data_IF_829459983995
#
_entry.id   IF_829459983995
#
_cell.length_a   1.000
_cell.length_b   1.000
_cell.length_c   1.000
_cell.angle_alpha   90.00
_cell.angle_beta   90.00
_cell.angle_gamma   90.00
#
_symmetry.space_group_name_H-M   'P 1'
#
loop_
_entity.id
_entity.type
_entity.pdbx_description
1 polymer ?
#
# COMPACT_ATOMS: atom_id res chain seq x y z
N UNK A 1 -9.58 -10.84 -17.81
CA UNK A 1 -10.55 -10.35 -18.31
C UNK A 1 -10.06 -8.95 -16.80
N UNK A 2 -10.47 -7.73 -17.76
CA UNK A 2 -10.30 -6.16 -17.16
C UNK A 2 -10.95 -6.02 -16.19
N UNK A 3 -10.57 -5.52 -14.57
CA UNK A 3 -11.06 -4.93 -13.90
C UNK A 3 -11.69 -3.53 -13.78
N UNK A 4 -13.23 -3.89 -13.73
CA UNK A 4 -13.53 -2.62 -13.81
C UNK A 4 -13.44 -1.31 -12.93
N UNK A 5 -13.77 -0.44 -12.76
CA UNK A 5 -13.49 1.12 -11.73
C UNK A 5 -13.79 0.75 -10.09
N UNK A 6 -15.24 0.16 -10.53
CA UNK A 6 -15.53 -0.60 -9.09
C UNK A 6 -14.67 -1.44 -8.15
N UNK A 7 -14.19 -2.13 -8.97
CA UNK A 7 -13.12 -2.88 -8.18
C UNK A 7 -11.95 -2.65 -7.79
N UNK A 8 -11.41 -1.99 -8.68
CA UNK A 8 -10.34 -0.77 -8.80
C UNK A 8 -10.15 -0.36 -7.38
N UNK A 9 -11.31 0.65 -7.06
CA UNK A 9 -11.43 1.18 -5.86
C UNK A 9 -11.73 0.41 -4.76
N UNK A 10 -12.08 -0.81 -4.85
CA UNK A 10 -12.44 -1.47 -3.73
C UNK A 10 -11.14 -2.39 -3.18
N UNK A 11 -10.38 -2.76 -4.02
CA UNK A 11 -9.21 -3.00 -3.89
C UNK A 11 -8.06 -2.44 -3.06
N UNK A 12 -8.18 -0.85 -3.47
CA UNK A 12 -7.51 0.22 -2.59
C UNK A 12 -7.86 0.32 -1.27
N UNK A 13 -9.30 0.64 -1.16
CA UNK A 13 -9.71 -0.12 0.15
C UNK A 13 -8.98 -1.11 0.71
N UNK A 14 -9.55 -2.03 0.17
CA UNK A 14 -9.36 -3.69 1.17
C UNK A 14 -7.38 -3.40 1.42
N UNK A 15 -6.65 -2.63 0.23
CA UNK A 15 -5.13 -2.61 0.81
C UNK A 15 -5.41 -1.10 1.75
N UNK A 16 -5.45 -0.49 2.08
CA UNK A 16 -5.31 0.93 2.53
C UNK A 16 -5.85 0.28 4.41
N UNK A 17 -7.21 -1.08 4.53
CA UNK A 17 -7.43 -0.98 5.64
C UNK A 17 -6.31 -2.48 6.32
N UNK A 18 -6.12 -3.09 4.71
CA UNK A 18 -4.77 -4.20 5.49
C UNK A 18 -3.47 -3.21 6.03
N UNK A 19 -3.32 -2.19 5.37
CA UNK A 19 -2.07 -1.36 6.22
C UNK A 19 -2.68 -0.64 7.48
N UNK A 20 -3.84 -0.31 7.57
CA UNK A 20 -3.88 0.26 9.10
C UNK A 20 -4.37 -0.61 9.94
N UNK A 21 -4.92 -2.12 9.47
CA UNK A 21 -4.86 -3.30 10.77
C UNK A 21 -3.76 -3.20 11.05
N UNK A 22 -3.05 -3.50 10.57
CA UNK A 22 -1.44 -3.55 11.09
C UNK A 22 -0.53 -2.64 11.50
N UNK A 23 -1.43 -1.38 10.74
CA UNK A 23 -0.14 -0.11 12.15
C UNK A 23 -0.94 -0.16 13.24
N UNK A 24 -1.92 -0.25 13.45
CA UNK A 24 -2.77 -0.45 14.94
C UNK A 24 -2.81 -1.73 15.64
N UNK A 25 -2.03 -2.88 14.87
CA UNK A 25 -1.66 -3.62 15.80
C UNK A 25 -0.24 -3.26 16.77
N UNK A 26 -0.05 -3.02 18.00
CA UNK A 26 0.51 -2.44 19.04
C UNK A 26 2.14 -3.53 18.86
N UNK A 27 2.33 -4.29 17.86
CA UNK A 27 3.12 -5.64 18.05
C UNK A 27 4.63 -5.05 16.85
N UNK A 28 4.60 -4.05 16.29
CA UNK A 28 5.45 -3.55 14.82
C UNK A 28 6.33 -2.31 15.51
N UNK A 29 7.67 -2.68 15.93
CA UNK A 29 8.60 -2.07 15.62
C UNK A 29 8.86 -1.57 13.95
N UNK A 30 8.50 -0.26 13.32
CA UNK A 30 9.12 0.15 12.35
C UNK A 30 10.71 0.56 11.93
N UNK A 31 10.86 0.42 11.60
CA UNK A 31 12.28 1.74 10.99
C UNK A 31 11.90 3.06 10.66
N UNK A 32 12.21 4.25 10.98
CA UNK A 32 11.87 5.39 10.81
C UNK A 32 12.48 5.56 9.36
N UNK A 33 13.01 4.99 8.21
CA UNK A 33 13.31 4.91 7.00
C UNK A 33 12.18 4.77 5.97
N UNK A 34 11.26 3.08 6.79
CA UNK A 34 10.45 2.64 6.05
C UNK A 34 8.96 3.38 6.16
N UNK A 35 9.00 3.90 7.56
CA UNK A 35 7.76 4.97 7.36
C UNK A 35 7.81 5.98 7.01
N UNK A 36 9.08 6.59 6.84
CA UNK A 36 9.18 7.84 5.73
C UNK A 36 8.55 7.83 4.69
N UNK A 37 9.21 6.44 3.87
CA UNK A 37 9.16 5.99 2.44
C UNK A 37 7.59 5.28 2.38
N UNK A 38 7.09 4.94 3.14
CA UNK A 38 5.58 4.33 3.48
C UNK A 38 4.61 5.82 3.38
N UNK A 39 4.98 6.65 4.17
CA UNK A 39 4.25 8.08 3.92
C UNK A 39 4.41 8.81 3.07
N UNK A 40 5.55 8.92 2.22
CA UNK A 40 5.61 9.63 1.16
C UNK A 40 4.77 8.74 0.12
N UNK A 41 4.56 7.47 -0.37
CA UNK A 41 3.73 6.58 -1.07
C UNK A 41 2.16 6.72 -0.92
N UNK A 42 1.88 6.63 0.30
CA UNK A 42 0.34 6.84 0.69
C UNK A 42 -0.31 8.61 0.38
N UNK A 43 1.18 9.48 0.04
CA UNK A 43 0.91 11.15 -0.06
C UNK A 43 0.48 10.81 -1.61
N UNK A 44 1.60 10.25 -2.42
CA UNK A 44 0.92 10.17 -3.80
C UNK A 44 -0.16 9.55 -3.99
N UNK A 45 -0.55 8.66 -3.66
CA UNK A 45 -1.58 7.76 -3.40
C UNK A 45 -2.96 8.45 -3.58
N UNK A 46 -2.49 9.43 -2.32
CA UNK A 46 -4.05 10.39 -2.11
C UNK A 46 -3.88 11.86 -3.21
N UNK A 47 -2.89 12.14 -3.71
CA UNK A 47 -3.00 13.20 -4.45
C UNK A 47 -3.32 12.68 -6.09
N UNK A 48 -2.86 11.79 -6.32
CA UNK A 48 -3.18 10.80 -7.66
C UNK A 48 -5.03 10.48 -7.69
N UNK A 49 -5.59 9.83 -6.56
CA UNK A 49 -7.04 9.73 -6.17
C UNK A 49 -7.86 11.03 -6.18
N UNK A 50 -7.11 12.09 -5.89
CA UNK A 50 -7.66 13.16 -5.67
C UNK A 50 -7.73 13.85 -7.32
N UNK A 51 -6.44 13.77 -7.63
CA UNK A 51 -6.57 14.19 -9.47
C UNK A 51 -7.58 13.58 -10.33
N UNK A 52 -8.08 12.16 -9.91
CA UNK A 52 -8.59 11.14 -10.64
C UNK A 52 -10.19 11.86 -10.52
N UNK A 53 -10.70 12.36 -9.29
CA UNK A 53 -11.79 12.45 -9.11
C UNK A 53 -12.00 14.08 -9.70
N UNK A 54 -11.09 14.79 -9.21
CA UNK A 54 -11.23 16.46 -9.80
C UNK A 54 -10.99 16.76 -11.14
N UNK A 55 -10.53 15.93 -11.97
CA UNK A 55 -9.98 16.29 -13.55
C UNK A 55 -10.68 15.15 -14.76
N UNK A 56 -11.20 14.46 -14.01
CA UNK A 56 -12.75 13.44 -14.75
C UNK A 56 -12.23 13.32 -16.51
N UNK A 57 -10.39 13.60 -16.96
CA UNK A 57 -9.87 13.66 -18.40
C UNK A 57 -8.81 12.66 -18.34
N UNK A 58 -8.58 11.89 -17.30
CA UNK A 58 -7.18 10.60 -17.83
C UNK A 58 -6.99 9.44 -18.59
N UNK A 59 -6.84 8.50 -18.89
CA UNK A 59 -6.66 6.96 -19.06
C UNK A 59 -6.83 6.58 -17.76
N UNK A 60 -8.23 6.79 -17.22
CA UNK A 60 -8.71 6.69 -15.51
C UNK A 60 -7.65 5.15 -14.96
N UNK A 61 -8.04 3.79 -15.72
CA UNK A 61 -7.72 2.53 -15.66
C UNK A 61 -6.03 2.60 -15.16
N UNK A 62 -5.08 3.01 -15.77
CA UNK A 62 -3.80 2.78 -15.56
C UNK A 62 -3.19 3.48 -14.34
N UNK A 63 -4.24 4.65 -14.16
CA UNK A 63 -3.61 5.62 -13.04
C UNK A 63 -4.37 4.74 -11.15
N UNK A 64 -5.43 4.15 -11.63
CA UNK A 64 -5.59 3.05 -10.54
C UNK A 64 -4.87 2.27 -10.51
N UNK A 65 -4.21 1.60 -11.38
CA UNK A 65 -3.26 0.43 -11.05
C UNK A 65 -2.01 0.95 -10.43
N UNK A 66 -1.09 2.48 -10.48
CA UNK A 66 -0.57 2.92 -10.18
C UNK A 66 -0.43 3.10 -8.60
N UNK A 67 -1.91 3.55 -8.47
CA UNK A 67 -2.30 3.41 -6.92
C UNK A 67 -2.02 2.03 -6.32
N UNK A 68 -2.94 1.63 -6.64
CA UNK A 68 -2.98 0.11 -6.10
C UNK A 68 -0.90 -1.01 -6.05
N UNK A 69 -0.64 0.06 -7.15
CA UNK A 69 1.06 -1.05 -7.13
C UNK A 69 1.85 -0.25 -6.22
N UNK A 70 1.43 1.48 -5.75
CA UNK A 70 1.83 1.87 -4.52
C UNK A 70 1.87 1.63 -2.66
N UNK A 71 0.32 1.50 -3.17
CA UNK A 71 -0.51 0.40 -2.19
C UNK A 71 0.51 -0.47 -1.77
N UNK A 72 0.46 -1.89 -2.64
CA UNK A 72 0.83 -2.72 -2.74
C UNK A 72 2.61 -2.40 -1.93
N UNK A 73 3.30 -1.47 -2.73
CA UNK A 73 4.89 -1.49 -2.27
C UNK A 73 4.95 -0.86 -0.75
N UNK A 74 4.19 0.19 -0.15
CA UNK A 74 3.79 0.54 1.31
C UNK A 74 3.61 -0.88 1.91
N UNK A 75 2.78 -1.09 1.35
CA UNK A 75 2.42 -2.57 2.54
C UNK A 75 3.94 -3.62 2.74
N UNK A 76 4.09 -3.75 1.58
CA UNK A 76 5.34 -4.56 1.22
C UNK A 76 6.73 -4.12 2.32
N UNK A 77 6.76 -2.36 2.28
CA UNK A 77 7.97 -1.65 2.96
C UNK A 77 7.61 -2.13 4.43
N UNK A 78 6.49 -1.65 5.14
CA UNK A 78 6.18 -1.98 6.34
C UNK A 78 5.95 -3.36 6.79
N UNK A 79 5.80 -4.45 6.08
CA UNK A 79 4.95 -5.98 6.22
C UNK A 79 6.09 -7.10 5.62
N UNK A 80 6.83 -7.09 4.41
CA UNK A 80 7.47 -8.06 3.85
C UNK A 80 9.14 -8.18 4.68
N UNK A 81 9.36 -7.11 5.54
CA UNK A 81 10.68 -6.93 5.80
C UNK A 81 10.72 -8.47 7.43
N UNK A 82 9.33 -8.54 7.89
CA UNK A 82 8.85 -9.35 8.54
C UNK A 82 9.17 -11.04 8.41
N UNK A 83 8.79 -11.77 7.30
CA UNK A 83 9.47 -12.81 6.68
C UNK A 83 10.72 -13.28 7.01
N UNK A 84 11.48 -12.22 6.13
CA UNK A 84 12.68 -12.33 6.12
C UNK A 84 13.34 -12.58 7.29
N UNK A 85 13.10 -12.33 8.45
CA UNK A 85 13.68 -12.42 10.12
C UNK A 85 13.38 -13.21 10.81
N UNK A 86 12.08 -13.87 10.24
CA UNK A 86 11.28 -14.75 11.57
C UNK A 86 12.16 -16.10 10.84
N UNK A 87 12.45 -16.28 9.55
CA UNK A 87 12.93 -17.17 8.59
C UNK A 87 14.10 -17.46 9.21
N UNK A 88 15.35 -16.42 9.41
CA UNK A 88 16.25 -16.21 9.76
C UNK A 88 16.82 -17.26 11.29
N UNK A 89 15.50 -16.53 12.12
CA UNK A 89 15.31 -16.75 13.42
C UNK A 89 15.17 -18.54 13.89
N UNK A 90 14.37 -18.69 12.84
CA UNK A 90 13.53 -19.97 13.33
C UNK A 90 15.13 -21.18 12.69
N UNK A 91 15.65 -20.74 11.72
CA UNK A 91 16.75 -21.40 10.99
C UNK A 91 18.03 -21.44 12.26
N UNK A 92 18.11 -21.13 13.24
CA UNK A 92 19.43 -20.95 14.07
C UNK A 92 18.67 -21.36 15.52
N UNK A 93 17.71 -21.87 15.74
CA UNK A 93 17.49 -23.13 17.10
C UNK A 93 17.57 -24.58 16.98
#
# INVERSE_FOLDING_TARGET
MELTKQERLNRIVDLADSILEQLVEDRTEFRAKDLKQAAELLARCVKEIAKLQSHGTGNTLYEYEAVINKLRVSYNILFLGKEKKTMANESVS
#
